data_IF_053085030308
#
_entry.id   IF_053085030308
#
_cell.length_a   1.000
_cell.length_b   1.000
_cell.length_c   1.000
_cell.angle_alpha   90.00
_cell.angle_beta   90.00
_cell.angle_gamma   90.00
#
_symmetry.space_group_name_H-M   'P 1'
#
loop_
_entity.id
_entity.type
_entity.pdbx_description
1 polymer ?
#
# COMPACT_ATOMS: atom_id res chain seq x y z
N UNK A 1 32.96 -10.79 -46.11
CA UNK A 1 32.02 -10.93 -44.77
C UNK A 1 32.45 -9.28 -44.74
N UNK A 2 31.26 -8.49 -44.99
CA UNK A 2 31.03 -7.29 -44.57
C UNK A 2 29.46 -7.63 -44.26
N UNK A 3 28.64 -7.29 -43.07
CA UNK A 3 27.35 -6.58 -42.84
C UNK A 3 26.72 -6.00 -43.59
N UNK A 4 25.57 -6.08 -43.83
CA UNK A 4 24.08 -5.11 -44.31
C UNK A 4 24.23 -3.87 -43.33
N UNK A 5 23.78 -2.63 -43.76
CA UNK A 5 22.99 -1.74 -43.21
C UNK A 5 21.77 -2.12 -42.38
N UNK A 6 22.23 -0.99 -41.35
CA UNK A 6 20.97 -1.06 -40.36
C UNK A 6 19.77 -0.18 -40.59
N UNK A 7 18.70 -0.93 -40.39
CA UNK A 7 17.58 -0.28 -40.49
C UNK A 7 17.35 0.76 -39.38
N UNK A 8 17.13 2.33 -40.25
CA UNK A 8 16.84 3.35 -38.90
C UNK A 8 15.10 2.98 -38.47
N UNK A 9 15.58 2.92 -37.16
CA UNK A 9 14.34 2.71 -36.31
C UNK A 9 13.49 4.05 -35.90
N UNK A 10 12.50 4.69 -36.93
CA UNK A 10 12.10 5.61 -36.49
C UNK A 10 11.33 5.93 -35.32
N UNK A 11 11.49 6.28 -34.00
CA UNK A 11 11.59 6.69 -33.13
C UNK A 11 10.32 8.16 -33.68
N UNK A 12 9.26 7.69 -33.72
CA UNK A 12 7.91 8.19 -33.35
C UNK A 12 7.41 8.26 -32.27
N UNK A 13 7.54 9.95 -31.92
CA UNK A 13 7.80 10.53 -30.45
C UNK A 13 5.97 10.79 -30.72
N UNK A 14 5.44 10.07 -30.08
CA UNK A 14 4.04 9.34 -29.76
C UNK A 14 3.64 10.50 -28.79
N UNK A 15 3.79 11.88 -28.38
CA UNK A 15 3.48 12.89 -27.13
C UNK A 15 1.36 12.37 -26.71
N UNK A 16 1.36 11.47 -25.79
CA UNK A 16 0.35 11.06 -25.51
C UNK A 16 0.29 11.21 -23.42
N UNK A 17 -0.33 12.19 -23.62
CA UNK A 17 -1.06 12.63 -22.37
C UNK A 17 -0.42 12.24 -20.29
N UNK A 18 -0.45 12.88 -19.78
CA UNK A 18 -0.45 12.99 -18.40
C UNK A 18 -1.40 11.97 -17.94
N UNK A 19 -1.70 10.79 -17.61
CA UNK A 19 -2.25 9.63 -17.46
C UNK A 19 -2.28 9.90 -15.82
N UNK A 20 -3.32 10.73 -15.45
CA UNK A 20 -3.87 10.72 -14.00
C UNK A 20 -3.73 9.17 -13.49
N UNK A 21 -2.88 8.98 -12.56
CA UNK A 21 -3.16 7.49 -11.47
C UNK A 21 -4.15 7.65 -11.40
N UNK A 22 -5.48 7.25 -12.01
CA UNK A 22 -6.61 7.02 -11.48
C UNK A 22 -6.71 6.58 -10.14
N UNK A 23 -6.89 6.94 -9.26
CA UNK A 23 -7.37 6.34 -7.64
C UNK A 23 -8.38 5.20 -7.73
N UNK A 24 -7.85 4.44 -8.19
CA UNK A 24 -8.32 2.77 -7.81
C UNK A 24 -8.89 2.76 -6.90
N UNK A 25 -10.25 2.37 -6.59
CA UNK A 25 -10.76 2.22 -4.96
C UNK A 25 -10.47 0.84 -4.60
N UNK A 26 -8.97 1.37 -3.91
CA UNK A 26 -8.46 -0.01 -3.35
C UNK A 26 -9.72 -0.95 -2.68
N UNK A 27 -10.16 -1.62 -2.86
CA UNK A 27 -11.61 -2.14 -2.28
C UNK A 27 -10.62 -3.40 -1.46
N UNK A 28 -10.65 -3.23 -0.07
CA UNK A 28 -9.72 -4.10 0.82
C UNK A 28 -10.79 -5.53 0.03
N UNK A 29 -9.34 -6.18 -0.07
CA UNK A 29 -10.37 -7.61 -0.48
C UNK A 29 -10.52 -7.98 1.70
N UNK A 30 -11.62 -8.28 1.17
CA UNK A 30 -12.06 -8.97 2.54
C UNK A 30 -11.95 -10.39 2.88
N UNK A 31 -10.85 -10.68 3.72
CA UNK A 31 -10.60 -11.85 4.81
C UNK A 31 -11.97 -11.79 5.73
N UNK A 32 -12.77 -12.60 5.46
CA UNK A 32 -14.35 -12.79 6.44
C UNK A 32 -13.92 -12.96 8.17
N UNK A 33 -12.40 -12.96 8.03
CA UNK A 33 -12.24 -12.68 9.51
C UNK A 33 -12.51 -11.74 10.58
N UNK A 34 -13.58 -12.40 11.42
CA UNK A 34 -14.27 -10.93 12.58
C UNK A 34 -13.38 -10.31 12.92
N UNK A 35 -13.46 -8.74 12.92
CA UNK A 35 -12.45 -7.71 13.36
C UNK A 35 -12.72 -7.99 15.13
N UNK A 36 -11.99 -7.55 15.67
CA UNK A 36 -11.95 -7.48 17.16
C UNK A 36 -12.94 -6.49 17.54
N UNK A 37 -13.76 -6.31 18.63
CA UNK A 37 -15.27 -5.60 18.36
C UNK A 37 -14.59 -4.23 18.73
N UNK A 38 -13.17 -4.29 19.22
CA UNK A 38 -12.58 -2.61 20.03
C UNK A 38 -12.28 -1.90 18.81
N UNK A 39 -12.33 -2.47 17.57
CA UNK A 39 -11.97 -2.24 16.29
C UNK A 39 -12.98 -1.82 15.51
N UNK A 40 -13.75 -2.98 15.36
CA UNK A 40 -15.11 -3.05 14.63
C UNK A 40 -16.10 -1.74 15.12
N UNK A 41 -16.11 -1.46 16.51
CA UNK A 41 -16.68 -0.04 16.93
C UNK A 41 -16.13 1.09 16.45
N UNK A 42 -15.20 1.16 15.78
CA UNK A 42 -13.86 2.82 15.53
C UNK A 42 -14.71 3.53 14.17
N UNK A 43 -14.96 4.85 14.28
CA UNK A 43 -14.90 5.60 13.24
C UNK A 43 -13.83 5.69 12.17
N UNK A 44 -14.01 5.39 11.11
CA UNK A 44 -12.65 5.44 9.99
C UNK A 44 -11.52 6.55 10.57
N UNK A 45 -12.37 8.08 11.07
CA UNK A 45 -11.17 8.55 11.34
C UNK A 45 -10.26 8.04 12.82
N UNK A 46 -10.99 7.33 13.52
CA UNK A 46 -10.69 6.84 14.98
C UNK A 46 -9.60 6.05 14.84
N UNK A 47 -9.75 4.44 13.85
CA UNK A 47 -8.96 3.72 12.97
C UNK A 47 -7.55 3.82 12.28
N UNK A 48 -8.34 5.56 11.82
CA UNK A 48 -6.76 6.10 10.68
C UNK A 48 -5.39 6.53 12.31
N UNK A 49 -6.18 7.44 12.97
CA UNK A 49 -5.46 7.89 13.91
C UNK A 49 -4.58 7.10 14.94
N UNK A 50 -5.21 5.75 15.27
CA UNK A 50 -4.80 4.16 15.55
C UNK A 50 -3.64 3.75 14.56
N UNK A 51 -3.95 3.42 13.70
CA UNK A 51 -3.20 3.04 12.32
C UNK A 51 -1.74 4.07 12.32
N UNK A 52 -1.83 5.08 12.32
CA UNK A 52 -0.88 5.89 12.50
C UNK A 52 0.25 6.14 13.95
N UNK A 53 -0.63 5.77 14.59
CA UNK A 53 0.22 5.40 16.24
C UNK A 53 0.87 4.08 16.06
N UNK A 54 0.21 3.56 15.58
CA UNK A 54 0.95 1.71 15.12
C UNK A 54 2.07 2.42 14.41
N UNK A 55 1.92 2.66 13.45
CA UNK A 55 3.01 2.81 11.89
C UNK A 55 4.17 3.46 12.93
N UNK A 56 4.33 4.37 13.69
CA UNK A 56 4.90 5.49 14.13
C UNK A 56 5.72 4.38 15.18
N UNK A 57 4.75 3.53 15.86
CA UNK A 57 6.07 2.72 16.81
C UNK A 57 6.71 1.47 16.07
N UNK A 58 6.15 0.89 15.17
CA UNK A 58 6.90 0.02 14.26
C UNK A 58 8.14 0.64 13.62
N UNK A 59 8.04 2.08 13.01
CA UNK A 59 9.03 3.57 12.66
C UNK A 59 10.14 3.35 13.47
N UNK A 60 9.81 3.74 15.05
CA UNK A 60 10.84 4.08 16.32
C UNK A 60 11.34 2.60 16.12
N UNK A 61 11.06 1.03 16.32
CA UNK A 61 11.95 0.13 16.27
C UNK A 61 11.97 -0.46 17.72
N UNK A 62 11.04 0.76 18.29
CA UNK A 62 11.63 0.24 19.74
C UNK A 62 10.57 -1.01 20.48
N UNK A 63 10.90 -1.82 21.33
CA UNK A 63 9.95 -2.72 21.45
C UNK A 63 10.90 -4.51 20.80
N UNK A 64 10.24 -5.59 21.20
CA UNK A 64 10.52 -6.86 20.73
C UNK A 64 10.14 -7.23 19.26
N UNK A 65 10.36 -8.39 18.84
CA UNK A 65 10.19 -8.94 17.73
C UNK A 65 8.50 -9.23 18.11
N UNK A 66 8.20 -9.63 19.10
CA UNK A 66 6.67 -10.22 19.69
C UNK A 66 5.82 -8.64 19.57
N UNK A 67 6.24 -7.93 20.21
CA UNK A 67 5.84 -6.39 19.95
C UNK A 67 5.78 -5.90 18.63
N UNK A 68 6.82 -5.83 17.58
CA UNK A 68 6.76 -5.39 16.64
C UNK A 68 5.56 -6.35 15.55
N UNK A 69 5.49 -7.82 15.75
CA UNK A 69 4.35 -8.84 15.25
C UNK A 69 3.18 -8.05 15.32
N UNK A 70 2.76 -8.04 16.45
CA UNK A 70 1.58 -7.62 17.36
C UNK A 70 1.36 -6.41 16.70
N UNK A 71 2.07 -5.30 16.36
CA UNK A 71 2.09 -4.22 15.91
C UNK A 71 1.13 -3.80 14.60
N UNK A 72 1.63 -5.08 13.67
CA UNK A 72 1.89 -5.54 12.57
C UNK A 72 0.01 -6.10 12.40
N UNK A 73 -0.12 -7.05 12.97
CA UNK A 73 -1.35 -7.60 12.87
C UNK A 73 -2.53 -6.25 13.03
N UNK A 74 -2.35 -5.62 14.23
CA UNK A 74 -3.26 -4.51 14.60
C UNK A 74 -3.02 -3.72 13.41
N UNK A 75 -2.36 -3.16 12.68
CA UNK A 75 -2.22 -2.32 11.51
C UNK A 75 -2.90 -3.05 10.65
N UNK A 76 -3.14 -4.47 10.44
CA UNK A 76 -3.84 -4.74 9.16
C UNK A 76 -5.23 -5.08 9.53
N UNK A 77 -5.69 -5.26 10.84
CA UNK A 77 -6.92 -4.96 11.26
C UNK A 77 -7.45 -3.83 11.21
N UNK A 78 -6.79 -2.64 11.28
CA UNK A 78 -7.27 -1.47 11.58
C UNK A 78 -7.27 -0.80 10.11
N UNK A 79 -6.65 -1.32 9.00
CA UNK A 79 -6.98 -1.08 7.60
C UNK A 79 -7.83 -1.30 6.97
N UNK A 80 -8.61 -2.73 7.32
CA UNK A 80 -9.96 -3.31 6.80
C UNK A 80 -10.91 -2.04 6.37
#
# INVERSE_FOLDING_TARGET
MSTPDAPENELTADEGAPGTPGTAPVTPAGDEKALPADIAELSYEAARDQLVEVVRRLESGQGGLEDSIALWERGEMLAR
#
